data_IF_671255550364
#
_entry.id   IF_671255550364
#
_cell.length_a   1.000
_cell.length_b   1.000
_cell.length_c   1.000
_cell.angle_alpha   90.00
_cell.angle_beta   90.00
_cell.angle_gamma   90.00
#
_symmetry.space_group_name_H-M   'P 1'
#
loop_
_entity.id
_entity.type
_entity.pdbx_description
1 polymer ?
#
# COMPACT_ATOMS: atom_id res chain seq x y z
N UNK A 1 -0.66 -16.89 22.70
CA UNK A 1 -0.20 -16.52 21.37
C UNK A 1 -1.25 -15.99 21.22
N UNK A 2 -1.98 -14.65 20.79
CA UNK A 2 -2.92 -14.25 20.28
C UNK A 2 -2.86 -14.20 18.73
N UNK A 3 -3.16 -15.06 18.04
CA UNK A 3 -3.08 -14.47 16.54
C UNK A 3 -4.16 -13.71 15.62
N UNK A 4 -3.60 -12.71 15.01
CA UNK A 4 -4.58 -11.80 14.23
C UNK A 4 -5.11 -12.42 13.04
N UNK A 5 -6.01 -11.95 13.15
CA UNK A 5 -7.27 -12.20 11.74
C UNK A 5 -8.18 -10.81 11.04
N UNK A 6 -8.23 -10.93 9.95
CA UNK A 6 -9.03 -9.99 9.17
C UNK A 6 -10.49 -10.28 10.15
N UNK A 7 -10.76 -9.27 10.37
CA UNK A 7 -12.20 -8.91 10.98
C UNK A 7 -13.55 -8.11 10.09
N UNK A 8 -15.08 -8.35 10.07
CA UNK A 8 -15.64 -7.08 9.57
C UNK A 8 -15.66 -6.20 9.75
N UNK A 9 -14.95 -5.53 11.15
CA UNK A 9 -15.64 -4.40 11.61
C UNK A 9 -14.48 -4.49 12.69
N UNK A 10 -13.63 -3.23 12.86
CA UNK A 10 -12.92 -2.97 13.59
C UNK A 10 -12.45 -1.64 14.06
N UNK A 11 -11.74 -0.68 14.56
CA UNK A 11 -11.22 0.62 14.95
C UNK A 11 -12.15 1.55 13.86
N UNK A 12 -13.81 1.32 13.50
CA UNK A 12 -14.11 2.16 12.73
C UNK A 12 -13.91 2.12 11.54
N UNK A 13 -13.13 0.95 10.72
CA UNK A 13 -13.46 0.50 9.00
C UNK A 13 -14.73 -0.53 9.54
N UNK A 14 -15.29 -1.05 8.36
CA UNK A 14 -16.34 -1.83 8.06
C UNK A 14 -15.55 -2.48 6.74
N UNK A 15 -15.61 -3.78 6.64
CA UNK A 15 -14.62 -4.67 5.90
C UNK A 15 -15.64 -4.87 4.35
N UNK A 16 -15.27 -4.56 3.25
CA UNK A 16 -16.27 -4.63 2.25
C UNK A 16 -16.43 -6.48 1.46
N UNK A 17 -14.95 -7.08 2.38
CA UNK A 17 -15.00 -8.51 1.72
C UNK A 17 -16.18 -9.45 2.08
N UNK A 18 -16.93 -9.73 1.27
CA UNK A 18 -18.42 -10.84 1.57
C UNK A 18 -17.44 -11.67 2.86
N UNK A 19 -16.53 -12.76 2.33
CA UNK A 19 -15.74 -13.57 3.05
C UNK A 19 -14.61 -12.73 3.62
N UNK A 20 -14.35 -12.18 4.81
CA UNK A 20 -12.98 -11.35 5.64
C UNK A 20 -12.03 -12.36 5.44
N UNK A 21 -12.00 -13.59 5.66
CA UNK A 21 -11.14 -14.50 5.98
C UNK A 21 -10.68 -15.03 4.41
N UNK A 22 -10.56 -14.36 3.57
CA UNK A 22 -9.77 -14.12 1.95
C UNK A 22 -9.20 -12.74 1.63
N UNK A 23 -9.22 -11.79 2.80
CA UNK A 23 -8.55 -10.67 2.90
C UNK A 23 -7.14 -10.70 3.66
N UNK A 24 -5.97 -10.52 2.67
CA UNK A 24 -4.94 -10.82 4.04
C UNK A 24 -4.60 -9.99 5.00
N UNK A 25 -4.48 -10.71 5.86
CA UNK A 25 -4.41 -10.00 7.45
C UNK A 25 -3.50 -8.51 7.06
N UNK A 26 -2.50 -8.36 6.35
CA UNK A 26 -1.75 -7.45 6.30
C UNK A 26 -2.14 -6.31 5.93
N UNK A 27 -3.09 -6.18 5.09
CA UNK A 27 -3.58 -5.13 4.02
C UNK A 27 -4.55 -4.91 5.09
N UNK A 28 -5.37 -5.37 6.02
CA UNK A 28 -6.14 -5.06 6.94
C UNK A 28 -5.84 -3.87 8.20
N UNK A 29 -4.58 -4.89 8.37
CA UNK A 29 -3.47 -4.08 9.31
C UNK A 29 -2.99 -3.01 9.25
N UNK A 30 -2.45 -2.37 7.97
CA UNK A 30 -2.33 -1.68 7.48
C UNK A 30 -3.64 -0.11 7.32
N UNK A 31 -4.67 -0.45 6.98
CA UNK A 31 -5.71 0.27 7.34
C UNK A 31 -5.89 0.45 8.45
N UNK A 32 -5.78 -0.67 9.24
CA UNK A 32 -6.17 -0.04 10.55
C UNK A 32 -5.15 1.00 11.47
N UNK A 33 -4.22 0.76 10.63
CA UNK A 33 -2.37 1.85 11.25
C UNK A 33 -3.18 3.01 10.77
N UNK A 34 -3.94 3.29 8.97
CA UNK A 34 -4.05 4.37 8.57
C UNK A 34 -5.19 5.09 9.05
N UNK A 35 -6.09 4.28 9.63
CA UNK A 35 -7.28 4.66 10.49
C UNK A 35 -6.74 5.56 12.05
N UNK A 36 -5.78 5.24 12.42
CA UNK A 36 -5.85 5.76 13.53
C UNK A 36 -5.14 7.75 13.27
N UNK A 37 -4.18 7.24 12.13
CA UNK A 37 -3.48 8.55 11.41
C UNK A 37 -4.13 9.68 10.54
N UNK A 38 -5.47 9.35 10.02
CA UNK A 38 -6.63 9.92 9.22
C UNK A 38 -7.95 9.81 9.71
N UNK A 39 -9.02 10.85 9.80
CA UNK A 39 -9.91 11.55 9.84
C UNK A 39 -10.96 11.50 8.78
N UNK A 40 -9.91 11.72 7.51
CA UNK A 40 -10.75 11.86 6.91
C UNK A 40 -10.74 10.37 5.83
N UNK A 41 -11.25 10.25 4.20
CA UNK A 41 -11.46 9.33 3.56
C UNK A 41 -9.77 9.27 2.93
N UNK A 42 -9.65 8.21 2.88
CA UNK A 42 -8.04 8.04 2.36
C UNK A 42 -7.54 6.05 1.66
N UNK A 43 -6.64 6.27 1.11
CA UNK A 43 -6.41 4.93 0.61
C UNK A 43 -4.92 5.00 1.14
N UNK A 44 -4.78 3.79 1.76
CA UNK A 44 -3.61 3.56 2.18
C UNK A 44 -2.57 2.15 0.94
N UNK A 45 -1.44 3.03 0.38
CA UNK A 45 -0.55 2.24 -0.35
C UNK A 45 0.43 1.48 0.25
N UNK A 46 0.65 -0.11 0.44
CA UNK A 46 2.18 -0.72 0.56
C UNK A 46 2.65 -1.16 -0.21
N UNK A 47 4.13 -0.60 -0.13
CA UNK A 47 5.12 -1.71 -1.53
C UNK A 47 5.97 -2.10 -1.11
N UNK A 48 5.89 -3.98 -1.48
CA UNK A 48 6.97 -4.38 -1.37
C UNK A 48 7.14 -5.37 -2.55
N UNK A 49 7.06 -6.79 -2.24
CA UNK A 49 6.66 -7.91 -2.70
C UNK A 49 5.29 -7.16 -4.18
N UNK A 50 4.57 -7.39 -3.21
CA UNK A 50 3.54 -6.99 -4.27
C UNK A 50 3.02 -5.39 -3.57
N UNK A 51 2.67 -4.59 -4.21
CA UNK A 51 2.22 -3.41 -4.01
C UNK A 51 0.34 -3.59 -3.40
N UNK A 52 -0.46 -2.92 -2.75
CA UNK A 52 -1.45 -3.46 -2.17
C UNK A 52 -1.68 -1.83 -2.33
N UNK A 53 -3.21 -1.31 -2.30
CA UNK A 53 -3.77 -0.07 -2.41
C UNK A 53 -5.31 -0.62 -1.83
N UNK A 54 -5.77 -0.06 -0.91
CA UNK A 54 -6.87 -0.39 -0.09
C UNK A 54 -7.50 1.16 0.05
N UNK A 55 -8.80 1.70 -0.21
CA UNK A 55 -9.76 2.56 -0.48
C UNK A 55 -10.37 2.52 0.77
N UNK A 56 -10.58 3.53 1.70
CA UNK A 56 -11.57 3.96 2.92
C UNK A 56 -12.17 4.64 2.96
N UNK A 57 -13.51 5.41 3.01
CA UNK A 57 -14.17 6.47 2.88
C UNK A 57 -15.21 6.39 3.85
N UNK A 58 -15.40 7.45 4.49
CA UNK A 58 -16.47 7.46 5.60
C UNK A 58 -16.50 6.07 6.64
N UNK A 59 -15.18 5.31 6.95
CA UNK A 59 -15.08 4.26 7.94
C UNK A 59 -15.51 2.93 7.06
N UNK A 60 -16.29 3.26 5.85
CA UNK A 60 -16.07 1.88 4.57
C UNK A 60 -14.97 1.60 3.95
N UNK A 61 -14.66 0.26 3.44
CA UNK A 61 -14.03 -0.06 3.10
C UNK A 61 -14.17 -0.16 1.89
N UNK A 62 -13.84 0.30 0.27
CA UNK A 62 -14.81 0.23 -0.86
C UNK A 62 -13.71 -0.91 -1.29
N UNK A 63 -12.96 -2.03 -1.05
CA UNK A 63 -12.21 -2.82 -2.08
C UNK A 63 -10.64 -2.08 -2.03
N UNK A 64 -9.78 -2.66 -2.88
CA UNK A 64 -8.43 -2.28 -3.35
C UNK A 64 -7.88 -3.49 -4.61
N UNK A 65 -6.92 -2.78 -4.76
CA UNK A 65 -5.58 -3.28 -5.55
C UNK A 65 -4.89 -4.52 -4.96
N UNK A 66 -4.47 -5.20 -6.01
CA UNK A 66 -3.29 -6.11 -6.26
C UNK A 66 -2.53 -5.83 -7.01
N UNK A 67 -0.95 -5.50 -7.07
CA UNK A 67 -0.54 -5.76 -8.46
C UNK A 67 1.16 -5.91 -8.19
N UNK A 68 2.04 -6.32 -8.98
CA UNK A 68 3.25 -7.35 -8.40
C UNK A 68 3.71 -5.77 -8.23
N UNK A 69 4.74 -5.72 -7.39
CA UNK A 69 5.92 -4.86 -7.16
C UNK A 69 7.06 -4.53 -7.84
N UNK A 70 7.76 -3.47 -7.80
CA UNK A 70 9.08 -3.32 -8.88
C UNK A 70 9.57 -4.63 -8.74
N UNK A 71 10.10 -5.14 -7.68
CA UNK A 71 10.88 -5.85 -8.37
C UNK A 71 10.23 -7.89 -9.01
N UNK A 72 9.24 -7.74 -8.79
CA UNK A 72 8.58 -8.86 -9.74
C UNK A 72 8.07 -8.90 -10.83
N UNK A 73 7.71 -7.52 -11.17
CA UNK A 73 7.96 -6.78 -12.21
C UNK A 73 9.01 -6.98 -13.36
N UNK A 74 9.75 -6.70 -12.83
CA UNK A 74 11.31 -6.36 -13.43
C UNK A 74 11.60 -7.64 -13.65
N UNK A 75 11.54 -8.97 -12.95
CA UNK A 75 12.15 -10.18 -12.86
C UNK A 75 11.35 -11.06 -13.55
N UNK A 76 9.70 -10.56 -13.63
CA UNK A 76 9.10 -11.21 -14.99
C UNK A 76 9.40 -11.10 -16.51
N UNK A 77 9.61 -10.17 -16.85
CA UNK A 77 9.95 -9.18 -18.19
C UNK A 77 11.84 -10.49 -18.20
N UNK A 78 12.54 -10.39 -17.43
CA UNK A 78 13.77 -10.97 -17.48
C UNK A 78 13.39 -12.77 -17.82
N UNK A 79 12.86 -13.25 -16.73
CA UNK A 79 12.43 -14.40 -17.17
C UNK A 79 11.95 -14.81 -18.33
N UNK A 80 10.85 -14.27 -18.90
CA UNK A 80 9.86 -13.89 -20.25
C UNK A 80 10.67 -13.98 -21.57
N UNK A 81 12.03 -13.13 -21.32
CA UNK A 81 12.80 -12.91 -22.88
C UNK A 81 14.65 -13.25 -22.71
N UNK A 82 14.35 -13.79 -23.57
CA UNK A 82 16.31 -14.28 -23.69
C UNK A 82 17.12 -13.10 -23.87
N UNK A 83 16.59 -11.62 -24.03
CA UNK A 83 18.05 -10.67 -24.59
C UNK A 83 17.46 -9.35 -23.78
N UNK A 84 16.69 -9.44 -22.48
CA UNK A 84 16.21 -8.68 -21.46
C UNK A 84 17.16 -9.18 -20.40
N UNK A 85 18.51 -7.85 -20.13
CA UNK A 85 18.92 -7.79 -18.79
C UNK A 85 18.19 -6.78 -18.20
N UNK A 86 18.32 -6.78 -16.92
CA UNK A 86 18.34 -5.98 -15.78
C UNK A 86 19.69 -5.71 -14.65
N UNK A 87 19.19 -4.30 -14.19
CA UNK A 87 20.56 -4.64 -13.03
C UNK A 87 19.62 -4.23 -11.99
N UNK A 88 20.17 -4.51 -10.72
CA UNK A 88 19.70 -4.53 -9.64
C UNK A 88 18.99 -3.07 -9.14
N UNK A 89 19.58 -1.80 -9.96
CA UNK A 89 18.98 -0.75 -9.36
C UNK A 89 17.74 -0.38 -9.83
N UNK A 90 16.97 0.83 -8.54
CA UNK A 90 16.24 1.39 -8.58
C UNK A 90 16.06 2.59 -8.93
N UNK A 91 15.59 2.85 -9.75
CA UNK A 91 15.11 4.11 -10.28
C UNK A 91 15.43 5.61 -9.26
N UNK A 92 15.65 6.29 -8.88
CA UNK A 92 15.68 7.31 -8.27
C UNK A 92 14.77 8.98 -8.43
N UNK A 93 15.10 8.71 -10.14
CA UNK A 93 14.32 10.06 -11.16
C UNK A 93 13.43 9.41 -11.76
N UNK A 94 12.35 9.89 -12.47
CA UNK A 94 11.19 9.69 -13.12
C UNK A 94 11.77 10.04 -14.70
N UNK A 95 11.98 9.15 -15.28
CA UNK A 95 12.58 9.40 -16.66
C UNK A 95 12.68 8.44 -17.58
N UNK A 96 13.12 8.35 -18.79
CA UNK A 96 12.98 7.20 -19.92
C UNK A 96 14.47 6.93 -19.84
N UNK A 97 14.23 5.43 -19.97
CA UNK A 97 15.77 4.90 -20.76
C UNK A 97 16.03 5.37 -21.84
N UNK A 98 17.21 5.03 -22.56
CA UNK A 98 18.10 5.17 -23.47
C UNK A 98 18.75 3.47 -24.06
N UNK A 99 18.93 2.53 -23.04
CA UNK A 99 19.03 1.26 -22.93
C UNK A 99 17.94 0.16 -22.29
N UNK A 100 18.06 -1.07 -22.86
CA UNK A 100 17.00 -1.81 -22.65
C UNK A 100 17.01 -2.19 -21.36
N UNK A 101 18.11 -1.88 -20.28
CA UNK A 101 18.12 -2.19 -19.27
C UNK A 101 17.62 -1.22 -18.31
N UNK A 102 17.48 0.34 -18.54
CA UNK A 102 17.16 1.45 -18.05
C UNK A 102 15.93 1.37 -18.82
N UNK A 103 15.52 1.31 -20.13
CA UNK A 103 13.62 1.01 -20.09
C UNK A 103 13.52 0.44 -19.34
N UNK A 104 13.66 -0.79 -19.03
CA UNK A 104 12.96 -1.98 -17.89
C UNK A 104 12.42 -1.69 -16.95
N UNK A 105 13.95 -1.05 -15.75
CA UNK A 105 13.76 0.13 -14.72
C UNK A 105 12.58 1.29 -14.67
N UNK A 106 12.81 1.58 -15.42
CA UNK A 106 11.90 3.25 -16.15
C UNK A 106 10.52 2.98 -16.25
N UNK A 107 10.64 1.27 -16.96
CA UNK A 107 9.68 1.38 -17.32
C UNK A 107 8.26 0.53 -16.05
N UNK A 108 9.06 -0.08 -15.19
CA UNK A 108 8.34 -0.70 -14.23
C UNK A 108 8.22 0.95 -12.97
N UNK A 109 9.07 1.70 -13.37
CA UNK A 109 8.90 2.81 -12.48
C UNK A 109 7.52 3.47 -12.64
N UNK A 110 7.71 3.48 -14.31
CA UNK A 110 6.02 4.40 -14.44
C UNK A 110 4.64 3.35 -14.83
N UNK A 111 5.05 2.24 -14.09
CA UNK A 111 3.61 1.50 -13.60
C UNK A 111 3.53 1.57 -12.33
N UNK A 112 4.53 1.83 -11.31
CA UNK A 112 3.91 1.90 -10.29
C UNK A 112 3.47 2.87 -10.33
N UNK A 113 4.26 4.18 -10.84
CA UNK A 113 3.24 5.70 -10.78
C UNK A 113 2.05 5.81 -11.45
N UNK A 114 1.67 4.82 -12.43
CA UNK A 114 0.56 4.71 -13.16
C UNK A 114 -0.29 4.17 -11.79
N UNK A 115 -0.15 3.13 -10.67
CA UNK A 115 -1.18 2.22 -10.08
C UNK A 115 -1.43 3.68 -9.26
N UNK A 116 -0.39 4.64 -8.56
CA UNK A 116 -0.39 6.04 -7.65
C UNK A 116 -1.61 6.49 -8.13
N UNK A 117 -1.41 7.55 -9.60
CA UNK A 117 -2.19 8.47 -10.28
C UNK A 117 -3.42 7.92 -10.36
N UNK A 118 -3.58 6.32 -10.27
CA UNK A 118 -5.19 6.16 -10.38
C UNK A 118 -5.75 5.67 -9.39
N UNK A 119 -4.91 5.66 -8.04
CA UNK A 119 -5.49 5.51 -7.16
C UNK A 119 -5.85 6.51 -6.60
N UNK A 120 -5.15 8.14 -6.80
CA UNK A 120 -5.41 9.00 -6.78
C UNK A 120 -6.91 9.95 -7.40
N UNK A 121 -6.52 9.53 -8.37
CA UNK A 121 -7.88 9.70 -9.58
C UNK A 121 -9.21 8.91 -8.82
N UNK A 122 -9.14 7.48 -8.56
CA UNK A 122 -10.63 6.67 -8.12
C UNK A 122 -10.58 7.50 -6.91
N UNK A 123 -10.30 8.26 -5.71
CA UNK A 123 -10.57 8.30 -4.60
C UNK A 123 -11.24 10.05 -4.31
N UNK A 124 -10.46 10.84 -5.37
CA UNK A 124 -10.80 12.31 -5.80
C UNK A 124 -12.41 12.14 -6.46
N UNK A 125 -12.94 10.96 -7.00
CA UNK A 125 -14.24 10.46 -7.43
C UNK A 125 -14.79 10.41 -6.86
N UNK A 126 -14.53 10.18 -5.59
CA UNK A 126 -15.50 9.67 -4.33
C UNK A 126 -15.33 10.44 -2.89
N UNK A 127 -14.47 11.27 -2.81
CA UNK A 127 -14.36 12.69 -1.91
C UNK A 127 -13.06 13.45 -2.23
N UNK A 128 -13.78 14.51 -1.77
CA UNK A 128 -12.70 15.76 -2.30
C UNK A 128 -11.85 16.18 -1.51
N UNK A 129 -11.91 15.84 -0.17
CA UNK A 129 -10.62 15.59 1.07
C UNK A 129 -10.61 14.43 1.36
N UNK A 130 -8.83 13.86 1.14
CA UNK A 130 -8.57 12.79 1.44
C UNK A 130 -7.28 12.98 1.90
N UNK A 131 -6.74 11.77 2.48
CA UNK A 131 -5.50 11.57 2.67
C UNK A 131 -4.53 10.55 2.06
N UNK A 132 -3.60 10.48 1.72
CA UNK A 132 -2.71 9.35 1.17
C UNK A 132 -1.61 8.80 1.92
N UNK A 133 -1.57 7.85 2.72
CA UNK A 133 -0.95 7.11 3.31
C UNK A 133 0.24 5.84 2.40
N UNK A 134 1.33 5.92 2.35
CA UNK A 134 2.18 5.42 1.65
C UNK A 134 3.18 4.40 2.91
N UNK A 135 3.41 3.21 2.67
CA UNK A 135 4.16 2.18 3.41
C UNK A 135 4.62 1.61 2.70
N UNK A 136 5.47 0.97 3.02
CA UNK A 136 6.56 -0.32 2.52
C UNK A 136 7.62 -0.33 2.68
N UNK A 137 8.75 -1.46 2.38
CA UNK A 137 10.05 -1.50 3.52
C UNK A 137 11.21 -0.68 2.08
N UNK A 138 10.85 -0.25 0.41
CA UNK A 138 11.60 0.01 -0.30
C UNK A 138 10.96 1.18 -0.45
N UNK A 139 12.09 2.24 0.38
CA UNK A 139 12.53 3.70 0.29
C UNK A 139 12.08 4.71 -1.05
N UNK A 140 12.95 3.50 -1.62
CA UNK A 140 13.44 3.85 -3.01
C UNK A 140 12.70 4.15 -3.95
N UNK A 141 11.75 3.15 -4.25
CA UNK A 141 10.73 3.23 -4.92
C UNK A 141 9.78 4.43 -4.75
N UNK A 142 9.54 5.20 -3.49
CA UNK A 142 8.86 6.23 -2.94
C UNK A 142 9.29 7.54 -3.21
N UNK A 143 10.74 7.86 -3.67
CA UNK A 143 11.46 8.76 -3.59
C UNK A 143 10.66 9.89 -4.98
N UNK A 144 10.40 9.45 -5.91
CA UNK A 144 9.65 10.30 -6.77
C UNK A 144 8.70 10.70 -6.47
N UNK A 145 7.38 9.81 -5.35
CA UNK A 145 6.05 10.29 -5.04
C UNK A 145 6.40 11.16 -3.99
N UNK A 146 6.97 12.53 -4.34
CA UNK A 146 6.99 13.61 -3.61
C UNK A 146 5.73 14.11 -3.77
N UNK A 147 4.67 14.09 -2.89
CA UNK A 147 3.61 15.52 -3.06
C UNK A 147 3.63 15.65 -0.89
N UNK A 148 3.77 16.76 -0.87
CA UNK A 148 3.66 17.28 0.27
C UNK A 148 2.36 17.11 0.99
N UNK A 149 1.32 16.35 0.69
CA UNK A 149 -0.09 15.61 1.03
C UNK A 149 0.22 14.48 1.30
N UNK A 150 1.53 13.48 0.86
CA UNK A 150 1.13 12.06 1.56
C UNK A 150 2.18 12.08 2.75
N UNK A 151 1.38 11.10 3.61
CA UNK A 151 1.78 10.31 4.50
C UNK A 151 2.60 9.33 4.82
N UNK A 152 3.78 9.26 5.14
CA UNK A 152 4.49 8.36 4.70
C UNK A 152 4.84 7.83 6.63
N UNK A 153 4.13 6.08 6.13
CA UNK A 153 4.47 5.37 7.89
C UNK A 153 5.20 3.95 7.48
N UNK A 154 6.45 4.18 8.59
CA UNK A 154 7.18 3.07 8.08
C UNK A 154 6.17 1.92 9.24
N UNK A 155 6.42 0.25 8.80
CA UNK A 155 6.07 0.03 9.24
C UNK A 155 4.33 -0.44 9.86
N UNK A 156 3.29 -0.32 8.68
CA UNK A 156 1.87 0.01 9.00
C UNK A 156 1.69 -1.25 9.07
N UNK A 157 1.94 -3.05 9.17
CA UNK A 157 1.48 -3.91 9.73
C UNK A 157 1.18 -3.65 11.32
N UNK A 158 3.10 -3.28 11.39
CA UNK A 158 3.06 -3.55 12.94
C UNK A 158 2.96 -2.27 13.67
N UNK A 159 2.78 -1.43 12.75
CA UNK A 159 2.17 -0.16 13.91
C UNK A 159 0.09 -0.36 13.76
N UNK A 160 -0.56 -1.13 13.14
CA UNK A 160 -1.61 -2.07 13.28
C UNK A 160 -2.08 -2.81 14.29
N UNK A 161 -1.42 -3.75 14.23
CA UNK A 161 -1.12 -5.07 15.30
C UNK A 161 -0.59 -4.19 16.34
N UNK A 162 0.12 -3.22 16.68
CA UNK A 162 0.32 -2.37 18.07
C UNK A 162 -1.24 -1.65 18.50
N UNK A 163 -1.85 -1.58 18.03
CA UNK A 163 -3.11 -0.68 17.75
C UNK A 163 -4.73 -1.98 18.47
N UNK A 164 -4.22 -2.74 17.89
CA UNK A 164 -4.83 -4.03 18.76
C UNK A 164 -4.36 -4.42 19.91
N UNK A 165 -2.66 -4.85 20.08
CA UNK A 165 -2.44 -5.02 21.74
C UNK A 165 -2.65 -3.68 22.72
N UNK A 166 -2.66 -2.22 22.33
CA UNK A 166 -2.98 -1.39 23.09
C UNK A 166 -4.41 -1.29 23.32
N UNK A 167 -5.41 -1.81 22.35
CA UNK A 167 -6.94 -2.03 22.80
C UNK A 167 -7.28 -2.99 23.85
N UNK A 168 -7.07 -4.18 23.66
CA UNK A 168 -6.94 -4.87 24.46
C UNK A 168 -6.27 -4.86 25.98
N UNK A 169 -5.13 -3.93 26.33
CA UNK A 169 -4.53 -3.65 27.78
C UNK A 169 -5.77 -2.39 28.27
N UNK A 170 -6.02 -1.53 27.05
CA UNK A 170 -6.98 -1.10 28.00
C UNK A 170 -8.24 -1.51 28.50
N UNK A 171 -8.52 -2.47 27.62
CA UNK A 171 -9.94 -3.44 27.97
C UNK A 171 -9.62 -4.38 29.61
N UNK A 172 -8.11 -4.75 30.01
CA UNK A 172 -8.24 -5.89 30.82
C UNK A 172 -7.69 -4.39 32.03
N UNK A 173 -7.73 -3.19 32.10
CA UNK A 173 -7.42 -2.37 33.57
C UNK A 173 -8.77 -1.74 34.14
N UNK A 174 -10.03 -2.45 33.19
CA UNK A 174 -11.15 -1.69 33.36
C UNK A 174 -12.05 -2.96 34.45
N UNK A 175 -11.23 -3.71 34.89
CA UNK A 175 -11.61 -4.89 35.60
C UNK A 175 -11.30 -4.53 36.97
#
# INVERSE_FOLDING_TARGET
FVEKHTEKEAFGIKNSYANVQKMGVDRWLAMVCAAEKSKKAFFVMDVGTAITVDFVVDGQHLGGWIVPGFQVMRNALVASTKKVFANDEIPTTFGVGTDTEDCVATGCHAALYGVYLSAVDYISSKQTEFDIILGGGDKKVFAFLKSADNMRLAHLVMQGLARYARSELLKGTST
#
